data_IF_939530140589
#
_entry.id   IF_939530140589
#
_cell.length_a   1.000
_cell.length_b   1.000
_cell.length_c   1.000
_cell.angle_alpha   90.00
_cell.angle_beta   90.00
_cell.angle_gamma   90.00
#
_symmetry.space_group_name_H-M   'P 1'
#
loop_
_entity.id
_entity.type
_entity.pdbx_description
1 polymer ?
#
# COMPACT_ATOMS: atom_id res chain seq x y z
N UNK A 1 -20.02 -18.01 -39.01
CA UNK A 1 -19.73 -17.22 -37.62
C UNK A 1 -18.55 -16.67 -36.91
N UNK A 2 -18.32 -18.69 -36.70
CA UNK A 2 -16.66 -18.39 -35.45
C UNK A 2 -15.85 -17.87 -36.42
N UNK A 3 -15.34 -18.15 -37.46
CA UNK A 3 -13.86 -17.22 -38.06
C UNK A 3 -14.05 -16.05 -38.10
N UNK A 4 -15.29 -14.96 -38.48
CA UNK A 4 -15.63 -13.95 -37.74
C UNK A 4 -14.71 -13.10 -36.67
N UNK A 5 -15.85 -14.14 -35.46
CA UNK A 5 -15.27 -13.73 -34.04
C UNK A 5 -14.21 -13.72 -34.32
N UNK A 6 -13.13 -14.72 -34.53
CA UNK A 6 -11.30 -14.81 -34.14
C UNK A 6 -11.03 -13.82 -34.91
N UNK A 7 -11.19 -13.28 -36.41
CA UNK A 7 -10.12 -11.77 -37.05
C UNK A 7 -10.80 -10.50 -36.17
N UNK A 8 -12.46 -10.67 -35.68
CA UNK A 8 -12.43 -9.37 -34.59
C UNK A 8 -11.58 -9.66 -33.29
N UNK A 9 -11.55 -10.73 -33.04
CA UNK A 9 -10.32 -10.91 -31.90
C UNK A 9 -8.98 -10.26 -31.82
N UNK A 10 -8.48 -10.78 -32.74
CA UNK A 10 -6.80 -10.13 -33.36
C UNK A 10 -7.06 -8.67 -34.15
N UNK A 11 -8.43 -8.03 -34.47
CA UNK A 11 -8.52 -6.67 -34.78
C UNK A 11 -8.74 -6.03 -33.30
N UNK A 12 -8.74 -6.73 -32.02
CA UNK A 12 -8.76 -5.58 -30.50
C UNK A 12 -7.33 -5.20 -30.30
N UNK A 13 -7.41 -3.81 -30.77
CA UNK A 13 -6.46 -2.93 -30.19
C UNK A 13 -6.49 -2.00 -28.80
N UNK A 14 -5.33 -1.67 -28.42
CA UNK A 14 -5.46 -1.55 -27.11
C UNK A 14 -6.26 -0.23 -26.43
N UNK A 15 -7.26 -0.41 -25.86
CA UNK A 15 -7.98 0.50 -25.64
C UNK A 15 -7.39 1.41 -24.93
N UNK A 16 -6.68 2.72 -25.13
CA UNK A 16 -6.56 3.87 -24.93
C UNK A 16 -6.95 4.54 -24.22
N UNK A 17 -7.09 3.92 -22.69
CA UNK A 17 -7.79 4.71 -21.50
C UNK A 17 -6.60 6.17 -21.18
N UNK A 18 -7.86 7.38 -21.51
CA UNK A 18 -7.08 8.29 -20.93
C UNK A 18 -5.87 8.28 -19.27
N UNK A 19 -4.66 8.57 -19.62
CA UNK A 19 -3.82 8.57 -18.48
C UNK A 19 -4.59 9.34 -17.13
N UNK A 20 -5.72 10.03 -17.34
CA UNK A 20 -6.77 10.57 -16.37
C UNK A 20 -7.39 9.86 -15.59
N UNK A 21 -7.40 8.45 -16.13
CA UNK A 21 -8.34 7.58 -14.89
C UNK A 21 -7.22 6.92 -13.74
N UNK A 22 -5.54 6.74 -14.87
CA UNK A 22 -4.92 6.71 -13.58
C UNK A 22 -4.29 7.56 -11.94
N UNK A 23 -4.66 8.75 -12.86
CA UNK A 23 -4.21 9.88 -11.96
C UNK A 23 -5.12 10.11 -10.51
N UNK A 24 -5.92 9.16 -10.95
CA UNK A 24 -6.75 8.95 -9.37
C UNK A 24 -6.36 8.22 -8.26
N UNK A 25 -5.66 7.76 -8.97
CA UNK A 25 -4.60 6.34 -8.09
C UNK A 25 -3.56 7.52 -7.29
N UNK A 26 -3.02 8.26 -8.41
CA UNK A 26 -1.89 8.86 -7.65
C UNK A 26 -2.37 10.42 -6.30
N UNK A 27 -3.37 9.76 -5.95
CA UNK A 27 -4.19 10.78 -4.70
C UNK A 27 -3.44 10.95 -3.77
N UNK A 28 -4.00 12.44 -2.77
CA UNK A 28 -2.91 12.92 -1.71
C UNK A 28 -2.80 11.27 -0.81
N UNK A 29 -3.73 10.10 -0.85
CA UNK A 29 -3.57 9.25 0.32
C UNK A 29 -2.70 8.57 0.01
N UNK A 30 -1.83 8.36 -1.17
CA UNK A 30 -0.26 7.91 -1.53
C UNK A 30 0.58 8.92 -0.80
N UNK A 31 0.80 9.74 -0.97
CA UNK A 31 1.63 10.38 0.06
C UNK A 31 1.39 10.45 0.84
N UNK A 32 0.46 10.83 2.12
CA UNK A 32 0.09 10.34 2.97
C UNK A 32 0.49 9.16 3.68
N UNK A 33 0.20 8.19 2.93
CA UNK A 33 0.54 6.55 3.31
C UNK A 33 2.55 6.48 3.84
N UNK A 34 2.76 6.65 2.54
CA UNK A 34 4.43 7.13 2.13
C UNK A 34 5.37 8.22 3.31
N UNK A 35 4.23 8.77 4.05
CA UNK A 35 4.58 9.89 4.89
C UNK A 35 4.55 9.05 6.25
N UNK A 36 3.43 8.41 6.69
CA UNK A 36 3.14 7.24 7.53
C UNK A 36 4.38 6.18 7.94
N UNK A 37 4.59 5.59 6.51
CA UNK A 37 5.50 4.64 6.38
C UNK A 37 6.83 5.24 6.98
N UNK A 38 7.32 6.19 6.37
CA UNK A 38 8.70 7.03 6.45
C UNK A 38 8.47 7.44 7.79
N UNK A 39 7.72 7.82 8.48
CA UNK A 39 7.54 8.32 10.07
C UNK A 39 7.84 6.89 10.94
N UNK A 40 7.21 6.24 10.78
CA UNK A 40 7.19 5.13 11.44
C UNK A 40 8.60 4.17 11.50
N UNK A 41 9.06 4.11 10.12
CA UNK A 41 10.55 3.92 10.09
C UNK A 41 11.56 4.66 10.73
N UNK A 42 11.32 6.30 10.66
CA UNK A 42 12.38 7.00 11.51
C UNK A 42 12.41 6.79 13.03
N UNK A 43 11.30 6.63 13.45
CA UNK A 43 11.00 6.29 14.68
C UNK A 43 11.24 4.79 15.60
N UNK A 44 11.17 3.98 14.67
CA UNK A 44 11.79 2.50 14.74
C UNK A 44 13.12 2.49 15.01
N UNK A 45 14.28 3.07 13.68
CA UNK A 45 15.16 3.56 13.57
C UNK A 45 15.75 4.40 14.99
N UNK A 46 15.27 5.32 15.55
CA UNK A 46 15.18 6.45 16.25
C UNK A 46 15.04 5.43 17.99
N UNK A 47 14.45 4.62 17.89
CA UNK A 47 14.18 3.97 19.18
C UNK A 47 15.22 3.06 19.44
N UNK A 48 15.39 1.89 18.31
CA UNK A 48 16.73 1.33 18.12
C UNK A 48 18.34 2.04 18.54
N UNK A 49 18.29 3.06 17.77
CA UNK A 49 19.35 3.63 17.95
C UNK A 49 19.95 4.52 19.63
N UNK A 50 18.53 4.85 19.72
CA UNK A 50 18.72 5.32 21.69
C UNK A 50 19.13 4.39 22.79
N UNK A 51 19.52 2.59 22.08
CA UNK A 51 19.18 2.11 23.11
C UNK A 51 17.90 1.74 24.31
N UNK A 52 17.99 0.56 24.52
CA UNK A 52 16.49 0.01 25.32
C UNK A 52 16.82 1.00 26.73
N UNK A 53 15.84 1.48 27.11
CA UNK A 53 15.41 1.88 28.42
C UNK A 53 14.57 0.34 28.80
N UNK A 54 15.35 -0.40 29.09
CA UNK A 54 14.56 -1.83 29.47
C UNK A 54 12.92 -1.82 29.62
N UNK A 55 12.70 -1.99 29.11
CA UNK A 55 11.22 -2.48 28.18
C UNK A 55 10.51 -3.06 29.51
N UNK A 56 9.61 -2.78 29.89
CA UNK A 56 8.87 -3.19 31.13
C UNK A 56 7.92 -4.18 30.21
N UNK A 57 7.82 -5.78 31.63
CA UNK A 57 6.97 -6.44 30.79
C UNK A 57 5.59 -6.38 30.53
N UNK A 58 5.07 -5.12 30.82
CA UNK A 58 3.86 -4.74 31.21
C UNK A 58 3.05 -4.29 29.35
N UNK A 59 3.55 -3.90 28.66
CA UNK A 59 3.48 -3.33 27.41
C UNK A 59 2.96 -4.30 26.65
N UNK A 60 3.45 -5.79 26.53
CA UNK A 60 2.96 -7.25 26.04
C UNK A 60 1.73 -7.31 25.78
N UNK A 61 1.00 -6.81 27.22
CA UNK A 61 -0.41 -7.54 27.68
C UNK A 61 -1.88 -7.08 27.07
N UNK A 62 -1.33 -5.50 26.51
CA UNK A 62 -2.90 -5.21 25.68
C UNK A 62 -3.20 -5.13 24.51
N UNK A 63 -2.03 -6.03 23.44
CA UNK A 63 -2.11 -6.23 21.96
C UNK A 63 -3.30 -7.62 22.14
N UNK A 64 -3.44 -8.35 22.70
CA UNK A 64 -3.73 -9.12 23.01
C UNK A 64 -5.85 -9.79 23.30
N UNK A 65 -6.09 -8.41 23.68
CA UNK A 65 -7.00 -8.44 24.05
C UNK A 65 -8.76 -8.00 22.98
N UNK A 66 -8.13 -7.31 22.02
CA UNK A 66 -9.26 -7.24 20.99
C UNK A 66 -8.90 -7.80 19.72
N UNK A 67 -9.01 -9.46 19.77
CA UNK A 67 -9.54 -10.31 19.27
C UNK A 67 -9.97 -11.57 19.42
N UNK A 68 -11.28 -11.63 20.30
CA UNK A 68 -12.03 -12.67 20.30
C UNK A 68 -13.46 -12.17 20.49
#
# INVERSE_FOLDING_TARGET
MRPILAVLLLAAGPAAAHPGHLAGLAGHDHWVAGAAIGLAIALGLWGALRGERKADPEDEAEGEEQQA
#
